data_IF_376791802004
#
_entry.id   IF_376791802004
#
_cell.length_a   1.000
_cell.length_b   1.000
_cell.length_c   1.000
_cell.angle_alpha   90.00
_cell.angle_beta   90.00
_cell.angle_gamma   90.00
#
_symmetry.space_group_name_H-M   'P 1'
#
loop_
_entity.id
_entity.type
_entity.pdbx_description
1 polymer ?
#
# COMPACT_ATOMS: atom_id res chain seq x y z
N UNK A 1 16.16 -19.27 5.29
CA UNK A 1 16.00 -19.46 4.54
C UNK A 1 14.57 -18.47 3.36
N UNK A 2 15.37 -18.29 2.37
CA UNK A 2 14.65 -17.66 1.20
C UNK A 2 13.33 -18.02 0.83
N UNK A 3 12.06 -16.85 0.61
CA UNK A 3 10.62 -17.00 0.54
C UNK A 3 11.06 -17.62 -0.93
N UNK A 4 9.95 -18.72 -1.34
CA UNK A 4 9.47 -19.36 -2.35
C UNK A 4 9.44 -18.84 -3.53
N UNK A 5 8.67 -17.90 -3.59
CA UNK A 5 8.78 -16.72 -4.96
C UNK A 5 9.43 -14.98 -4.52
N UNK A 6 10.17 -15.14 -5.89
CA UNK A 6 10.87 -13.41 -5.48
C UNK A 6 11.07 -13.12 -7.07
N UNK A 7 10.84 -11.62 -6.60
CA UNK A 7 11.01 -10.89 -7.95
C UNK A 7 12.13 -9.19 -7.48
N UNK A 8 13.08 -9.24 -7.93
CA UNK A 8 13.90 -8.35 -7.81
C UNK A 8 13.22 -7.09 -7.00
N UNK A 9 11.98 -6.25 -7.61
CA UNK A 9 11.62 -5.37 -7.27
C UNK A 9 10.68 -5.62 -5.97
N UNK A 10 10.68 -6.23 -5.37
CA UNK A 10 10.15 -6.69 -3.60
C UNK A 10 10.57 -5.86 -2.71
N UNK A 11 9.72 -5.31 -2.05
CA UNK A 11 9.72 -4.06 -1.04
C UNK A 11 10.74 -4.67 -0.19
N UNK A 12 11.64 -3.75 0.88
CA UNK A 12 12.53 -4.26 1.72
C UNK A 12 12.02 -4.57 2.63
N UNK A 13 12.16 -4.83 3.71
CA UNK A 13 11.33 -5.75 5.32
C UNK A 13 11.20 -4.69 5.76
N UNK A 14 12.27 -3.86 5.79
CA UNK A 14 12.05 -2.86 7.05
C UNK A 14 11.32 -1.94 6.38
N UNK A 15 10.97 -1.48 4.92
CA UNK A 15 10.08 -1.00 5.11
C UNK A 15 8.55 -0.93 4.78
N UNK A 16 8.47 -2.31 4.63
CA UNK A 16 7.32 -2.85 4.86
C UNK A 16 6.73 -2.77 6.16
N UNK A 17 7.71 -3.11 7.22
CA UNK A 17 7.12 -2.99 8.74
C UNK A 17 6.98 -1.58 9.00
N UNK A 18 7.51 -0.87 8.06
CA UNK A 18 7.78 1.02 8.85
C UNK A 18 6.19 1.22 8.25
N UNK A 19 5.77 1.00 7.13
CA UNK A 19 4.46 1.10 6.38
C UNK A 19 3.46 0.50 7.25
N UNK A 20 3.42 -0.35 7.86
CA UNK A 20 2.23 -1.29 8.65
C UNK A 20 2.23 -0.46 9.88
N UNK A 21 3.47 -0.42 10.85
CA UNK A 21 3.73 0.89 12.09
C UNK A 21 2.73 2.21 11.91
N UNK A 22 3.20 2.38 10.81
CA UNK A 22 2.47 3.90 10.45
C UNK A 22 1.07 3.93 10.37
N UNK A 23 0.61 2.56 9.99
CA UNK A 23 -1.21 2.40 9.41
C UNK A 23 -1.73 2.41 11.08
N UNK A 24 -0.50 1.74 12.04
CA UNK A 24 -1.72 1.59 13.15
C UNK A 24 -2.11 2.80 13.96
N UNK A 25 -3.03 2.56 14.53
CA UNK A 25 -4.11 3.10 15.52
C UNK A 25 -3.42 2.76 16.83
N UNK A 26 -3.43 4.01 18.02
CA UNK A 26 -2.77 4.52 19.39
C UNK A 26 -4.31 3.20 19.67
N UNK A 27 -5.42 2.97 19.50
CA UNK A 27 -6.28 2.98 20.54
C UNK A 27 -6.46 1.15 20.52
N UNK A 28 -6.51 0.65 19.28
CA UNK A 28 -6.80 -0.50 18.34
C UNK A 28 -5.49 -1.17 17.77
N UNK A 29 -4.83 -2.72 18.00
CA UNK A 29 -4.28 -3.43 16.96
C UNK A 29 -5.30 -3.75 15.75
N UNK A 30 -4.94 -3.54 14.84
CA UNK A 30 -5.18 -3.47 13.18
C UNK A 30 -5.83 -5.39 13.42
N UNK A 31 -7.10 -5.75 13.06
CA UNK A 31 -6.91 -7.40 12.86
C UNK A 31 -6.83 -7.78 11.56
N UNK A 32 -7.23 -6.56 10.26
CA UNK A 32 -7.52 -6.80 9.12
C UNK A 32 -6.22 -6.59 8.19
N UNK A 33 -5.39 -6.71 7.67
CA UNK A 33 -4.24 -6.25 6.46
C UNK A 33 -4.99 -6.18 5.02
N UNK A 34 -5.01 -5.01 4.35
CA UNK A 34 -5.66 -5.22 3.10
C UNK A 34 -4.31 -4.40 1.90
N UNK A 35 -3.86 -5.26 0.92
CA UNK A 35 -3.17 -4.89 -0.23
C UNK A 35 -3.42 -5.16 -1.26
N UNK A 36 -4.70 -4.13 -2.37
CA UNK A 36 -4.68 -4.51 -3.41
C UNK A 36 -3.80 -4.51 -4.59
N UNK A 37 -2.40 -4.28 -4.25
CA UNK A 37 -1.11 -5.07 -5.27
C UNK A 37 -0.13 -5.02 -4.85
N UNK A 38 -0.65 -6.44 -3.75
CA UNK A 38 0.14 -7.64 -3.48
C UNK A 38 1.59 -7.81 -4.28
N UNK A 39 1.73 -7.39 -5.27
CA UNK A 39 2.66 -8.29 -6.32
C UNK A 39 3.26 -9.74 -5.31
N UNK A 40 4.70 -9.61 -5.03
CA UNK A 40 5.29 -11.06 -4.44
C UNK A 40 4.64 -11.06 -2.77
N UNK A 41 3.88 -10.07 -2.52
CA UNK A 41 3.61 -10.08 -0.86
C UNK A 41 4.51 -9.91 0.51
N UNK A 42 5.24 -9.17 -0.33
CA UNK A 42 6.25 -9.18 0.75
C UNK A 42 5.83 -8.16 1.70
N UNK A 43 4.53 -7.10 1.71
CA UNK A 43 3.88 -6.43 2.73
C UNK A 43 3.55 -7.23 3.81
N UNK A 44 2.65 -8.36 3.14
CA UNK A 44 1.69 -9.22 3.34
C UNK A 44 1.94 -10.06 4.61
N UNK A 45 3.49 -10.75 3.82
CA UNK A 45 4.27 -11.25 4.82
C UNK A 45 4.77 -11.02 6.49
N UNK A 46 4.92 -9.41 6.21
CA UNK A 46 5.28 -8.96 7.67
C UNK A 46 4.17 -8.77 8.31
N UNK A 47 2.62 -8.47 7.87
CA UNK A 47 1.87 -8.25 8.34
C UNK A 47 1.08 -9.76 9.34
N UNK A 48 0.82 -10.55 8.06
CA UNK A 48 1.10 -12.00 8.71
C UNK A 48 1.80 -12.40 10.22
N UNK A 49 3.73 -12.15 10.25
CA UNK A 49 3.90 -12.37 11.34
C UNK A 49 3.64 -11.41 12.29
N UNK A 50 3.18 -10.28 12.24
CA UNK A 50 2.55 -9.77 12.95
C UNK A 50 1.07 -10.07 13.82
N UNK A 51 0.49 -11.26 13.33
CA UNK A 51 -0.76 -11.81 14.00
C UNK A 51 -2.05 -10.90 13.15
N UNK A 52 -2.02 -10.37 11.72
CA UNK A 52 -3.03 -9.51 11.32
C UNK A 52 -3.46 -10.82 10.33
N UNK A 53 -5.45 -11.03 9.70
CA UNK A 53 -5.69 -11.32 8.94
C UNK A 53 -5.03 -10.67 7.70
N UNK A 54 -5.42 -11.61 6.56
CA UNK A 54 -4.38 -11.30 4.84
C UNK A 54 -5.65 -11.08 4.27
N UNK A 55 -6.07 -9.70 3.45
CA UNK A 55 -6.73 -9.76 2.67
C UNK A 55 -6.35 -9.27 1.32
N UNK A 56 -5.69 -9.83 0.67
CA UNK A 56 -5.05 -9.57 -0.75
C UNK A 56 -5.11 -9.47 -2.47
N UNK A 57 -4.88 -9.08 -2.93
CA UNK A 57 -5.04 -8.95 -4.24
C UNK A 57 -4.10 -8.31 -5.09
N UNK A 58 -3.91 -8.95 -6.61
CA UNK A 58 -3.42 -8.60 -8.19
C UNK A 58 -4.20 -8.99 -9.21
N UNK A 59 -3.74 -8.04 -10.33
CA UNK A 59 -4.19 -8.16 -11.47
C UNK A 59 -3.40 -9.58 -12.47
N UNK A 60 -2.29 -9.75 -11.72
CA UNK A 60 -1.32 -10.74 -12.32
C UNK A 60 -1.48 -11.72 -11.73
N UNK A 61 -2.16 -12.73 -12.17
CA UNK A 61 -2.25 -14.42 -11.81
C UNK A 61 -1.00 -14.71 -11.40
N UNK A 62 0.24 -14.34 -12.19
CA UNK A 62 1.32 -15.17 -11.80
C UNK A 62 1.55 -14.42 -10.21
N UNK A 63 1.12 -13.29 -9.62
CA UNK A 63 1.45 -12.47 -8.84
C UNK A 63 0.29 -13.31 -7.67
N UNK A 64 -0.93 -13.62 -7.61
CA UNK A 64 -1.51 -14.03 -7.11
C UNK A 64 -1.25 -15.73 -6.77
N UNK A 65 -0.51 -16.13 -7.57
CA UNK A 65 -0.24 -17.87 -7.42
C UNK A 65 1.31 -17.70 -6.66
N UNK A 66 2.19 -16.75 -6.72
CA UNK A 66 3.68 -16.36 -6.22
C UNK A 66 2.99 -16.04 -4.81
N UNK A 67 2.29 -15.68 -4.46
CA UNK A 67 1.68 -14.80 -2.98
C UNK A 67 1.31 -15.64 -2.56
N UNK A 68 -0.19 -17.02 -2.72
CA UNK A 68 0.01 -17.77 -2.02
C UNK A 68 1.16 -18.77 -1.35
N UNK A 69 1.71 -18.78 -2.52
CA UNK A 69 3.05 -19.73 -1.75
C UNK A 69 3.83 -19.41 -0.62
N UNK A 70 4.24 -18.03 -1.37
CA UNK A 70 5.02 -16.99 -0.08
C UNK A 70 4.39 -17.11 1.61
N UNK A 71 2.80 -16.88 1.44
CA UNK A 71 2.27 -16.65 2.85
C UNK A 71 1.71 -18.06 3.30
N UNK A 72 2.18 -19.03 2.49
CA UNK A 72 1.95 -20.53 2.92
C UNK A 72 2.95 -20.65 3.69
N UNK A 73 4.29 -20.37 2.78
CA UNK A 73 5.42 -20.53 3.60
C UNK A 73 5.86 -19.75 4.81
N UNK A 74 4.92 -18.70 5.23
CA UNK A 74 5.41 -17.62 6.13
C UNK A 74 4.47 -17.89 7.49
N UNK A 75 3.40 -18.71 6.90
CA UNK A 75 2.45 -18.95 8.19
C UNK A 75 2.85 -19.84 9.17
N UNK A 76 3.77 -20.96 9.14
CA UNK A 76 4.73 -21.24 10.14
C UNK A 76 3.38 -21.87 11.77
N UNK A 77 2.63 -22.28 10.77
CA UNK A 77 1.40 -22.85 11.86
C UNK A 77 0.49 -22.08 12.37
N UNK A 78 0.19 -20.86 12.21
CA UNK A 78 -0.62 -19.59 12.60
C UNK A 78 -1.79 -19.88 12.22
N UNK A 79 -2.88 -19.10 13.19
CA UNK A 79 -4.53 -20.00 12.50
C UNK A 79 -4.86 -18.36 11.61
N UNK A 80 -4.20 -17.45 11.28
CA UNK A 80 -4.52 -15.96 10.63
C UNK A 80 -5.17 -16.68 9.58
N UNK A 81 -6.59 -15.70 9.08
CA UNK A 81 -7.17 -16.05 7.99
C UNK A 81 -6.30 -15.69 7.02
N UNK A 82 -6.02 -15.89 5.60
CA UNK A 82 -5.67 -15.61 4.55
C UNK A 82 -6.68 -15.76 3.36
N UNK A 83 -6.97 -14.49 2.96
CA UNK A 83 -6.99 -14.35 1.65
C UNK A 83 -6.50 -13.99 0.30
N UNK A 84 -6.18 -14.55 -0.69
CA UNK A 84 -5.56 -14.14 -1.95
C UNK A 84 -6.32 -14.63 -2.81
N UNK A 85 -6.81 -13.15 -4.26
CA UNK A 85 -8.19 -13.17 -5.01
C UNK A 85 -6.89 -12.75 -6.22
N UNK A 86 -7.59 -12.71 -7.41
CA UNK A 86 -7.35 -12.11 -8.86
C UNK A 86 -8.00 -11.11 -8.88
N UNK A 87 -7.78 -9.97 -8.29
CA UNK A 87 -9.11 -8.72 -8.35
C UNK A 87 -8.27 -7.42 -9.15
N UNK A 88 -9.29 -6.17 -9.70
CA UNK A 88 -8.60 -4.72 -9.65
C UNK A 88 -9.01 -4.51 -8.18
N UNK A 89 -8.28 -3.59 -8.28
CA UNK A 89 -8.70 -2.60 -7.34
C UNK A 89 -9.81 -1.64 -6.94
N UNK A 90 -10.33 -1.56 -8.08
CA UNK A 90 -11.80 -0.69 -8.28
C UNK A 90 -12.82 -1.73 -7.87
N UNK A 91 -12.38 -3.53 -7.86
CA UNK A 91 -13.82 -3.92 -7.25
C UNK A 91 -13.25 -4.72 -5.78
N UNK A 92 -12.28 -4.22 -4.84
CA UNK A 92 -11.78 -5.16 -3.71
C UNK A 92 -13.14 -5.10 -2.33
N UNK A 93 -14.13 -3.30 -2.76
CA UNK A 93 -14.76 -3.42 -1.46
C UNK A 93 -15.89 -4.31 -2.19
N UNK A 94 -17.07 -5.11 -3.66
CA UNK A 94 -17.43 -5.74 -3.56
C UNK A 94 -16.61 -7.32 -3.20
N UNK A 95 -14.93 -7.48 -3.40
CA UNK A 95 -14.87 -8.80 -3.62
C UNK A 95 -14.62 -9.32 -1.82
N UNK A 96 -14.58 -8.19 -1.14
CA UNK A 96 -13.96 -8.21 0.35
C UNK A 96 -15.19 -8.28 1.31
N UNK A 97 -15.88 -6.74 1.12
CA UNK A 97 -16.98 -6.78 2.03
C UNK A 97 -16.53 -5.47 2.95
N UNK A 98 -17.84 -5.42 3.80
CA UNK A 98 -16.74 -4.48 5.18
C UNK A 98 -15.98 -5.50 5.82
N UNK A 99 -14.97 -4.93 6.06
CA UNK A 99 -14.26 -4.85 7.35
C UNK A 99 -13.50 -4.04 8.31
N UNK A 100 -14.26 -3.89 9.59
CA UNK A 100 -13.82 -3.07 10.34
C UNK A 100 -12.58 -3.50 11.24
N UNK A 101 -11.71 -2.48 11.61
CA UNK A 101 -10.42 -2.63 12.49
C UNK A 101 -9.37 -2.87 11.44
N UNK A 102 -9.54 -2.15 10.21
CA UNK A 102 -8.46 -2.58 9.25
C UNK A 102 -7.50 -1.54 8.63
N UNK A 103 -6.21 -1.62 8.30
CA UNK A 103 -5.33 -0.74 7.37
C UNK A 103 -5.31 -1.64 6.49
N UNK A 104 -4.62 -0.28 5.57
CA UNK A 104 -4.34 -0.80 4.05
C UNK A 104 -2.59 -0.28 3.63
N UNK A 105 -2.14 -0.87 3.74
CA UNK A 105 -0.36 -1.10 3.56
C UNK A 105 -0.25 -1.59 1.95
N UNK A 106 0.16 -0.34 0.95
CA UNK A 106 0.42 -1.10 0.09
C UNK A 106 1.40 -0.23 -0.85
N UNK A 107 2.41 -1.04 -1.96
CA UNK A 107 2.98 0.03 -2.80
C UNK A 107 2.13 0.21 -3.86
N UNK A 108 1.85 0.61 -4.80
CA UNK A 108 1.02 0.61 -6.00
C UNK A 108 2.05 0.03 -7.65
N UNK A 109 1.09 0.01 -8.22
CA UNK A 109 1.82 -0.46 -9.33
C UNK A 109 2.73 0.90 -10.31
N UNK A 110 3.76 0.69 -10.09
CA UNK A 110 4.68 2.00 -10.91
C UNK A 110 6.05 1.20 -11.69
N UNK A 111 5.96 1.68 -13.24
CA UNK A 111 6.89 1.93 -13.64
C UNK A 111 6.87 2.23 -15.41
N UNK A 112 7.71 1.60 -16.13
CA UNK A 112 7.92 2.60 -17.25
C UNK A 112 6.51 2.43 -18.19
N UNK A 113 5.57 1.94 -17.88
CA UNK A 113 4.51 1.80 -19.09
C UNK A 113 3.41 2.23 -17.90
N UNK A 114 3.39 2.17 -16.62
CA UNK A 114 2.43 3.07 -15.60
C UNK A 114 2.86 4.68 -15.63
N UNK A 115 4.13 4.88 -15.97
CA UNK A 115 4.24 6.50 -16.14
C UNK A 115 4.09 7.47 -17.78
N UNK A 116 3.27 6.61 -18.86
CA UNK A 116 3.34 7.25 -19.64
C UNK A 116 1.38 7.45 -19.84
N UNK A 117 0.61 6.62 -18.74
CA UNK A 117 -0.47 7.29 -18.60
C UNK A 117 -1.10 7.25 -16.94
N UNK A 118 -1.91 8.65 -16.78
CA UNK A 118 -2.21 8.79 -15.37
C UNK A 118 -2.76 7.68 -14.71
N UNK A 119 -2.69 6.22 -14.92
CA UNK A 119 -3.33 4.84 -14.73
C UNK A 119 -2.72 4.69 -13.26
N UNK A 120 -1.19 4.89 -12.61
CA UNK A 120 -1.24 4.56 -11.65
C UNK A 120 -1.66 5.67 -10.47
N UNK A 121 -1.79 6.62 -10.48
CA UNK A 121 -2.16 7.65 -9.58
C UNK A 121 -3.84 7.17 -9.72
N UNK A 122 -4.61 6.92 -10.65
CA UNK A 122 -6.02 6.75 -10.76
C UNK A 122 -6.18 5.50 -10.34
N UNK A 123 -5.02 4.76 -9.72
CA UNK A 123 -5.23 2.96 -8.89
C UNK A 123 -4.66 3.25 -7.65
N UNK A 124 -4.35 4.62 -7.01
CA UNK A 124 -4.04 5.27 -6.16
C UNK A 124 -5.14 5.48 -5.37
N UNK A 125 -5.76 6.48 -5.96
CA UNK A 125 -7.49 6.94 -6.17
C UNK A 125 -8.66 6.09 -5.53
N UNK A 126 -8.32 5.40 -6.52
CA UNK A 126 -9.05 4.35 -6.68
C UNK A 126 -9.11 3.48 -4.95
N UNK A 127 -7.99 3.06 -4.87
CA UNK A 127 -7.66 2.41 -3.54
C UNK A 127 -8.28 3.02 -2.37
N UNK A 128 -7.93 4.41 -2.47
CA UNK A 128 -8.83 5.58 -1.66
C UNK A 128 -10.26 5.50 -1.03
N UNK A 129 -10.88 5.62 -2.41
CA UNK A 129 -12.32 5.27 -2.39
C UNK A 129 -12.43 3.73 -1.82
N UNK A 130 -12.17 2.70 -2.46
CA UNK A 130 -12.54 1.45 -1.81
C UNK A 130 -12.07 1.07 -0.55
N UNK A 131 -11.19 1.62 0.27
CA UNK A 131 -11.10 1.78 1.46
C UNK A 131 -11.50 1.90 2.28
N UNK A 132 -12.46 3.35 2.03
CA UNK A 132 -13.87 4.10 2.62
C UNK A 132 -14.95 2.87 2.82
N UNK A 133 -15.33 2.15 1.53
CA UNK A 133 -16.39 1.29 1.73
C UNK A 133 -16.05 0.23 2.25
N UNK A 134 -14.84 -0.40 2.14
CA UNK A 134 -14.57 -1.74 3.32
C UNK A 134 -14.62 -1.28 5.03
N UNK A 135 -13.92 -0.26 5.26
CA UNK A 135 -13.59 0.39 6.11
C UNK A 135 -13.70 1.92 6.54
N UNK A 136 -14.88 2.72 6.67
CA UNK A 136 -14.43 4.36 6.97
C UNK A 136 -13.71 4.66 8.11
N UNK A 137 -13.12 3.85 9.15
CA UNK A 137 -12.26 4.43 9.82
C UNK A 137 -10.79 3.74 9.64
N UNK A 138 -10.77 3.12 8.27
CA UNK A 138 -9.50 2.45 8.01
C UNK A 138 -7.84 3.55 7.94
N UNK A 139 -7.23 3.12 8.30
CA UNK A 139 -5.72 3.46 8.13
C UNK A 139 -5.23 3.20 6.48
N UNK A 140 -4.46 4.63 5.80
CA UNK A 140 -4.06 4.28 4.57
C UNK A 140 -2.09 4.73 4.73
N UNK A 141 -1.41 3.29 5.06
CA UNK A 141 0.31 3.72 4.68
C UNK A 141 0.35 3.34 3.33
N UNK A 142 1.17 4.44 2.62
CA UNK A 142 1.48 3.94 1.11
C UNK A 142 3.17 4.55 0.50
N UNK A 143 3.03 3.66 -0.53
CA UNK A 143 4.32 4.69 -1.14
C UNK A 143 4.37 4.76 -2.12
N UNK A 144 4.44 6.44 -2.86
CA UNK A 144 4.32 6.45 -3.83
C UNK A 144 5.52 7.37 -4.60
N UNK A 145 6.16 7.00 -5.94
CA UNK A 145 7.53 7.27 -6.41
C UNK A 145 7.65 8.66 -6.71
N UNK A 146 8.48 9.54 -6.29
CA UNK A 146 8.72 10.74 -6.09
C UNK A 146 10.29 10.98 -6.89
N UNK A 147 10.11 12.14 -7.21
CA UNK A 147 11.51 12.36 -8.25
C UNK A 147 12.71 13.38 -6.56
N UNK A 148 14.10 12.88 -7.48
CA UNK A 148 15.32 12.62 -6.47
C UNK A 148 15.17 14.57 -5.86
N UNK A 149 14.62 15.33 -6.63
CA UNK A 149 14.16 16.50 -5.83
C UNK A 149 13.40 16.73 -4.40
N UNK A 150 12.32 15.42 -4.45
CA UNK A 150 12.11 15.95 -3.06
C UNK A 150 12.54 15.06 -1.73
N UNK A 151 13.81 14.92 -2.13
CA UNK A 151 15.06 14.93 -0.82
C UNK A 151 15.47 15.62 -0.48
N UNK A 152 15.46 16.99 -0.92
CA UNK A 152 15.86 18.29 -0.38
C UNK A 152 14.48 19.09 0.19
N UNK A 153 15.08 19.33 1.78
CA UNK A 153 14.14 19.54 3.05
C UNK A 153 13.95 20.91 2.69
N UNK A 154 13.16 21.25 1.87
CA UNK A 154 13.00 22.63 1.46
C UNK A 154 11.44 22.68 1.91
N UNK A 155 11.12 23.07 3.01
CA UNK A 155 9.17 23.53 3.09
C UNK A 155 8.46 24.08 1.94
N UNK A 156 9.25 24.81 1.37
CA UNK A 156 8.39 25.45 0.31
C UNK A 156 8.97 25.13 -1.27
N UNK A 157 9.20 23.50 -1.50
CA UNK A 157 9.58 23.24 -2.59
C UNK A 157 8.11 22.11 -2.48
N UNK A 158 7.54 22.36 -3.37
CA UNK A 158 6.53 21.70 -3.89
C UNK A 158 6.53 19.98 -4.76
N UNK A 159 6.67 19.29 -4.04
CA UNK A 159 7.75 17.83 -4.50
C UNK A 159 6.77 17.64 -5.79
N UNK A 160 7.41 16.99 -6.79
CA UNK A 160 6.75 15.90 -8.20
C UNK A 160 6.65 14.72 -7.67
N UNK A 161 5.31 14.04 -7.17
CA UNK A 161 4.81 12.95 -7.01
C UNK A 161 4.44 11.93 -7.93
N UNK A 162 4.77 11.08 -8.89
CA UNK A 162 4.08 10.23 -9.37
C UNK A 162 4.21 11.27 -11.23
N UNK A 163 4.89 12.54 -11.56
CA UNK A 163 4.30 12.95 -12.12
C UNK A 163 3.78 14.35 -12.02
N UNK A 164 3.18 14.67 -10.77
CA UNK A 164 2.01 15.60 -10.59
C UNK A 164 2.70 15.98 -9.21
N UNK A 165 2.31 17.77 -9.12
CA UNK A 165 2.80 18.47 -8.32
C UNK A 165 1.97 17.74 -6.65
N UNK A 166 2.67 17.63 -5.75
CA UNK A 166 2.23 16.99 -4.65
C UNK A 166 0.67 18.10 -3.66
N UNK A 167 1.09 19.27 -4.31
CA UNK A 167 -0.34 19.91 -4.01
C UNK A 167 -1.60 19.59 -4.31
N UNK A 168 -1.95 19.10 -6.06
CA UNK A 168 -2.68 18.93 -6.50
C UNK A 168 -3.22 17.60 -6.11
N UNK A 169 -2.35 16.21 -5.81
CA UNK A 169 -2.61 15.19 -5.41
C UNK A 169 -3.16 15.14 -3.74
N UNK A 170 -3.04 16.28 -2.70
CA UNK A 170 -3.20 16.44 -1.44
C UNK A 170 -4.70 16.91 -1.60
N UNK A 171 -5.03 17.98 -2.68
CA UNK A 171 -6.23 18.27 -2.56
C UNK A 171 -7.38 17.22 -3.42
N UNK A 172 -6.64 16.46 -4.35
CA UNK A 172 -7.24 15.37 -4.58
C UNK A 172 -7.79 14.19 -3.45
N UNK A 173 -6.90 13.88 -2.59
CA UNK A 173 -7.27 13.06 -1.47
C UNK A 173 -8.16 13.50 -0.65
N UNK A 174 -7.86 15.16 -0.41
CA UNK A 174 -8.92 15.34 0.54
C UNK A 174 -10.72 15.20 0.28
N UNK A 175 -10.54 15.87 -1.20
CA UNK A 175 -11.78 15.83 -2.23
C UNK A 175 -12.80 14.57 -1.84
N UNK A 176 -11.38 13.48 -1.78
CA UNK A 176 -11.71 11.89 -1.67
C UNK A 176 -11.94 11.41 0.10
N UNK A 177 -12.11 12.32 0.21
CA UNK A 177 -12.83 11.92 2.13
C UNK A 177 -11.35 11.60 2.85
N UNK A 178 -9.96 11.89 2.29
CA UNK A 178 -9.18 11.57 3.22
C UNK A 178 -8.18 12.71 3.53
N UNK A 179 -7.87 12.99 4.66
CA UNK A 179 -6.84 13.68 5.41
C UNK A 179 -5.00 13.15 5.19
N UNK A 180 -4.65 13.66 4.97
CA UNK A 180 -2.56 13.16 4.67
C UNK A 180 -2.71 13.56 6.22
N UNK A 181 -1.88 12.55 7.05
CA UNK A 181 -1.67 12.72 8.34
C UNK A 181 0.26 12.77 8.21
N UNK A 182 0.90 12.05 7.45
CA UNK A 182 2.07 12.31 7.39
C UNK A 182 2.47 12.24 5.99
N UNK A 183 3.55 13.03 5.52
CA UNK A 183 4.08 12.76 4.07
C UNK A 183 5.52 12.94 4.45
N UNK A 184 6.91 11.83 4.06
CA UNK A 184 8.07 12.05 4.31
C UNK A 184 8.46 11.30 2.96
N UNK A 185 9.80 11.97 2.22
CA UNK A 185 10.36 11.56 1.16
C UNK A 185 11.38 10.63 1.50
N UNK A 186 11.20 9.09 1.24
CA UNK A 186 12.32 8.09 1.37
C UNK A 186 13.41 8.22 0.31
N UNK A 187 14.80 7.98 0.55
CA UNK A 187 15.74 7.41 -0.66
C UNK A 187 15.53 6.60 -0.74
N UNK A 188 15.63 6.02 -1.98
CA UNK A 188 15.96 4.50 -2.26
C UNK A 188 16.99 4.07 -3.05
N UNK A 189 17.70 4.82 -3.92
CA UNK A 189 19.29 5.29 -4.10
C UNK A 189 19.43 6.44 -5.12
N UNK A 190 20.63 6.50 -5.85
CA UNK A 190 20.92 8.03 -6.25
C UNK A 190 19.72 8.79 -7.27
N UNK A 191 19.06 8.06 -7.93
CA UNK A 191 18.02 8.69 -8.62
C UNK A 191 16.65 8.09 -8.49
N UNK A 192 16.34 7.73 -7.13
CA UNK A 192 14.50 7.27 -7.00
C UNK A 192 14.51 7.52 -5.81
N UNK A 193 13.67 8.50 -5.47
CA UNK A 193 13.02 8.53 -3.85
C UNK A 193 11.98 8.11 -4.20
N UNK A 194 11.02 7.98 -2.82
CA UNK A 194 9.71 7.81 -3.08
C UNK A 194 9.03 8.92 -1.90
N UNK A 195 7.88 8.78 -1.65
CA UNK A 195 6.89 9.61 -0.98
C UNK A 195 6.13 8.91 -0.01
N UNK A 196 6.31 8.65 1.37
CA UNK A 196 5.81 7.26 2.06
C UNK A 196 4.85 8.50 3.13
N UNK A 197 3.40 8.30 2.44
CA UNK A 197 2.11 8.76 2.77
C UNK A 197 1.24 8.32 4.01
N UNK A 198 0.72 8.80 4.90
CA UNK A 198 -0.50 8.10 5.54
C UNK A 198 -1.58 9.02 5.47
N UNK A 199 -2.80 8.28 4.95
CA UNK A 199 -3.87 9.15 5.19
C UNK A 199 -4.81 8.31 5.88
N UNK A 200 -5.71 9.40 7.11
CA UNK A 200 -6.78 8.97 7.90
C UNK A 200 -8.12 9.61 7.31
N UNK A 201 -9.23 8.91 7.45
CA UNK A 201 -10.55 9.50 6.68
C UNK A 201 -10.86 10.71 7.12
N UNK A 202 -11.54 11.49 6.63
CA UNK A 202 -12.15 12.64 7.38
C UNK A 202 -13.51 12.63 7.84
N UNK A 203 -13.89 12.43 9.26
CA UNK A 203 -14.90 12.45 9.65
C UNK A 203 -15.79 13.90 9.74
#
# INVERSE_FOLDING_TARGET
MERPFFKPISLEPRLAKLLISLAHKEEHTPQNFIDPFCGTGGIAIEALIQGMDIFVSDLDPTMVHGVKKNLSWAIGGRQNLIRVEKCSVKDIANLWGSKENSIFVFDPPYGRNAWKSDDGLELFFSALEQALKIDGNSVISTMLPAGSESLENNPDTDYIVMGHPWSEIEKQINQRGWRVNLRSPVKVHKSLARMVIVCHPLH
#
